data_IF_988776052792
#
_entry.id   IF_988776052792
#
_cell.length_a   1.000
_cell.length_b   1.000
_cell.length_c   1.000
_cell.angle_alpha   90.00
_cell.angle_beta   90.00
_cell.angle_gamma   90.00
#
_symmetry.space_group_name_H-M   'P 1'
#
loop_
_entity.id
_entity.type
_entity.pdbx_description
1 polymer ?
#
# COMPACT_ATOMS: atom_id res chain seq x y z
N UNK A 1 -11.14 7.17 3.04
CA UNK A 1 -11.29 6.67 4.44
C UNK A 1 -11.29 5.40 4.87
N UNK A 2 -12.52 4.70 4.48
CA UNK A 2 -12.89 3.23 4.48
C UNK A 2 -11.60 2.29 4.66
N UNK A 3 -10.51 2.75 3.57
CA UNK A 3 -9.35 1.58 3.23
C UNK A 3 -8.33 1.77 4.58
N UNK A 4 -8.51 2.89 5.50
CA UNK A 4 -7.94 3.15 6.68
C UNK A 4 -8.44 2.55 8.03
N UNK A 5 -9.75 1.66 8.21
CA UNK A 5 -10.33 1.28 8.52
C UNK A 5 -9.66 -0.39 9.06
N UNK A 6 -9.19 -0.44 8.16
CA UNK A 6 -7.81 -1.62 7.86
C UNK A 6 -6.77 -1.21 8.48
N UNK A 7 -6.07 -1.92 9.75
CA UNK A 7 -4.61 -1.24 10.20
C UNK A 7 -4.15 -2.04 9.54
N UNK A 8 -3.97 -3.66 9.15
CA UNK A 8 -3.63 -4.36 7.90
C UNK A 8 -3.94 -5.74 7.82
N UNK A 9 -3.92 -5.91 6.30
CA UNK A 9 -4.80 -7.39 5.71
C UNK A 9 -3.74 -8.18 5.66
N UNK A 10 -3.10 -9.46 5.66
CA UNK A 10 -1.93 -10.60 6.03
C UNK A 10 -2.40 -11.33 5.31
N UNK A 11 -2.19 -11.92 3.74
CA UNK A 11 -2.07 -13.32 3.72
C UNK A 11 -1.22 -14.10 3.95
N UNK A 12 -1.95 -15.59 4.46
CA UNK A 12 -0.93 -16.03 5.06
C UNK A 12 -1.21 -17.75 4.37
N UNK A 13 -0.28 -18.67 4.17
CA UNK A 13 -0.26 -19.96 3.49
C UNK A 13 0.64 -20.72 4.61
N UNK A 14 -0.12 -22.24 5.05
CA UNK A 14 0.51 -22.92 6.22
C UNK A 14 1.00 -21.93 7.45
N UNK A 15 0.45 -20.99 8.15
CA UNK A 15 0.64 -20.28 8.81
C UNK A 15 1.65 -18.93 9.09
N UNK A 16 2.32 -19.18 7.22
CA UNK A 16 3.48 -18.62 6.88
C UNK A 16 3.21 -17.34 6.16
N UNK A 17 3.38 -15.62 6.48
CA UNK A 17 2.63 -14.64 6.03
C UNK A 17 3.40 -14.60 4.62
N UNK A 18 2.88 -14.55 3.55
CA UNK A 18 2.76 -14.41 2.27
C UNK A 18 3.29 -12.93 1.47
N UNK A 19 2.26 -12.46 2.00
CA UNK A 19 2.04 -10.74 1.54
C UNK A 19 1.15 -10.23 2.94
N UNK A 20 2.01 -8.90 3.37
CA UNK A 20 1.26 -7.62 4.51
C UNK A 20 0.97 -6.70 3.66
N UNK A 21 -0.13 -6.23 3.66
CA UNK A 21 -0.84 -4.69 3.44
C UNK A 21 -1.24 -4.45 4.30
N UNK A 22 -0.88 -2.68 4.43
CA UNK A 22 -1.44 -1.94 5.49
C UNK A 22 -2.81 -0.91 4.70
N UNK A 23 -3.80 -0.44 5.50
CA UNK A 23 -4.48 0.23 5.17
C UNK A 23 -4.31 1.44 4.59
N UNK A 24 -2.80 2.41 4.71
CA UNK A 24 -2.82 3.10 3.80
C UNK A 24 -2.05 3.00 2.82
N UNK A 25 -1.60 1.71 2.21
CA UNK A 25 -0.88 1.26 1.00
C UNK A 25 -2.03 0.83 0.41
N UNK A 26 -3.44 0.69 0.81
CA UNK A 26 -4.44 0.12 -0.13
C UNK A 26 -4.75 1.30 -0.50
N UNK A 27 -5.14 2.67 0.15
CA UNK A 27 -5.12 3.73 -0.01
C UNK A 27 -4.81 4.44 -1.30
N UNK A 28 -3.04 4.47 -0.95
CA UNK A 28 -2.41 4.83 -2.29
C UNK A 28 -2.38 4.08 -3.31
N UNK A 29 -2.80 2.69 -3.55
CA UNK A 29 -2.60 1.78 -4.11
C UNK A 29 -4.39 1.94 -4.98
N UNK A 30 -4.95 2.12 -4.52
CA UNK A 30 -6.49 2.67 -4.80
C UNK A 30 -6.60 4.05 -6.00
N UNK A 31 -5.37 5.09 -5.05
CA UNK A 31 -5.58 6.33 -5.62
C UNK A 31 -4.83 6.35 -7.45
N UNK A 32 -3.96 5.32 -7.20
CA UNK A 32 -2.96 5.36 -8.83
C UNK A 32 -3.65 4.18 -9.55
N UNK A 33 -4.18 3.51 -9.30
CA UNK A 33 -4.84 2.12 -10.16
C UNK A 33 -6.02 2.58 -10.26
N UNK A 34 -7.22 3.41 -9.71
CA UNK A 34 -8.51 3.13 -10.29
C UNK A 34 -8.29 4.62 -11.75
N UNK A 35 -9.44 4.22 -12.59
CA UNK A 35 -9.10 5.11 -13.70
C UNK A 35 -10.59 6.28 -12.87
N UNK A 36 -10.59 7.59 -13.97
CA UNK A 36 -11.94 8.32 -13.71
C UNK A 36 -12.76 7.95 -13.63
N UNK A 37 -13.29 7.18 -14.42
CA UNK A 37 -14.71 6.18 -14.08
C UNK A 37 -15.07 5.38 -13.50
N UNK A 38 -13.83 4.60 -12.64
CA UNK A 38 -14.36 3.88 -11.82
C UNK A 38 -13.97 4.70 -10.57
N UNK A 39 -13.36 5.79 -10.46
CA UNK A 39 -13.49 7.16 -9.20
C UNK A 39 -14.75 7.46 -8.55
N UNK A 40 -15.97 7.91 -10.19
CA UNK A 40 -17.28 7.78 -9.90
C UNK A 40 -18.26 7.08 -8.98
N UNK A 41 -17.78 6.04 -9.63
CA UNK A 41 -18.22 4.51 -9.14
C UNK A 41 -17.86 4.33 -7.41
N UNK A 42 -16.79 4.35 -7.48
CA UNK A 42 -15.48 4.33 -6.26
C UNK A 42 -16.20 5.26 -5.14
N UNK A 43 -16.48 6.61 -5.43
CA UNK A 43 -16.71 7.17 -4.39
C UNK A 43 -17.90 6.88 -3.40
N UNK A 44 -19.05 6.31 -4.63
CA UNK A 44 -20.04 5.52 -4.44
C UNK A 44 -20.51 4.81 -3.33
N UNK A 45 -19.57 3.50 -3.72
CA UNK A 45 -19.64 2.20 -3.29
C UNK A 45 -18.16 2.07 -1.94
N UNK A 46 -17.10 2.65 -2.61
CA UNK A 46 -16.14 2.79 -1.62
C UNK A 46 -15.49 3.77 -0.96
N UNK A 47 -16.44 4.54 -1.00
CA UNK A 47 -16.64 5.75 -0.36
C UNK A 47 -14.62 6.62 0.65
N UNK A 48 -14.25 6.56 -0.74
CA UNK A 48 -12.81 6.51 -0.57
C UNK A 48 -12.19 7.65 -0.57
N UNK A 49 -13.00 8.76 -0.98
CA UNK A 49 -12.79 10.58 -0.80
C UNK A 49 -12.92 11.26 0.28
N UNK A 50 -12.02 12.01 0.77
CA UNK A 50 -12.12 12.19 2.24
C UNK A 50 -13.15 13.59 3.08
N UNK A 51 -14.14 12.92 2.22
CA UNK A 51 -15.17 14.36 2.54
C UNK A 51 -15.74 13.62 3.96
N UNK A 52 -16.19 14.41 4.63
CA UNK A 52 -16.79 13.96 6.12
C UNK A 52 -18.07 13.86 5.09
N UNK A 53 -18.42 12.82 5.45
CA UNK A 53 -20.28 12.10 5.37
C UNK A 53 -20.50 11.98 6.80
N UNK A 54 -21.97 12.83 6.80
CA UNK A 54 -22.92 13.05 7.97
C UNK A 54 -23.63 11.66 7.75
N UNK A 55 -23.26 10.39 8.68
CA UNK A 55 -23.60 9.36 8.56
C UNK A 55 -25.42 9.30 9.16
N UNK A 56 -26.22 8.49 8.78
CA UNK A 56 -27.53 8.51 9.39
C UNK A 56 -27.84 7.00 9.17
N UNK A 57 -27.98 5.78 8.98
CA UNK A 57 -28.16 4.44 8.96
C UNK A 57 -27.17 3.60 8.25
N UNK A 58 -27.29 2.59 7.79
CA UNK A 58 -26.86 1.35 7.54
C UNK A 58 -26.49 1.39 6.31
N UNK A 59 -25.04 1.00 6.36
CA UNK A 59 -23.73 1.48 4.85
C UNK A 59 -23.21 0.41 5.02
N UNK A 60 -22.80 -0.61 3.45
CA UNK A 60 -22.17 -1.36 2.85
C UNK A 60 -21.07 -0.58 1.84
N UNK A 61 -19.94 -0.62 2.70
CA UNK A 61 -18.27 -0.72 1.76
C UNK A 61 -17.98 -1.93 1.48
N UNK A 62 -17.31 -1.60 0.18
CA UNK A 62 -16.24 -2.76 -0.42
C UNK A 62 -14.94 -1.70 -0.43
N UNK A 63 -14.09 -2.91 -0.21
CA UNK A 63 -12.14 -2.85 -0.25
C UNK A 63 -12.09 -3.86 -0.74
N UNK A 64 -11.17 -3.72 -1.95
CA UNK A 64 -10.03 -4.27 -2.17
C UNK A 64 -8.76 -4.76 -2.01
N UNK A 65 -8.43 -5.78 -1.73
CA UNK A 65 -7.08 -5.61 -1.31
C UNK A 65 -6.46 -6.20 -2.15
N UNK A 66 -5.14 -5.70 -2.68
CA UNK A 66 -4.24 -5.57 -3.67
C UNK A 66 -3.18 -6.39 -3.51
N UNK A 67 -3.39 -7.99 -2.97
CA UNK A 67 -2.75 -8.79 -3.20
C UNK A 67 -2.43 -9.10 -4.50
N UNK A 68 -1.02 -9.89 -4.17
CA UNK A 68 -0.43 -10.26 -5.75
C UNK A 68 -0.90 -10.79 -6.99
N UNK A 69 -1.93 -11.94 -6.42
CA UNK A 69 -2.93 -12.18 -7.16
C UNK A 69 -4.41 -11.58 -7.64
N UNK A 70 -4.57 -10.17 -7.29
CA UNK A 70 -6.01 -9.38 -7.50
C UNK A 70 -5.42 -8.88 -8.70
N UNK A 71 -6.60 -8.56 -10.00
CA UNK A 71 -6.74 -8.06 -11.24
C UNK A 71 -5.81 -8.85 -12.25
N UNK A 72 -5.39 -10.24 -11.57
CA UNK A 72 -4.50 -11.29 -12.74
C UNK A 72 -4.49 -12.98 -12.31
N UNK A 73 -5.63 -13.40 -12.80
CA UNK A 73 -6.09 -14.83 -12.44
C UNK A 73 -5.21 -15.86 -13.03
N UNK A 74 -4.20 -15.50 -13.84
CA UNK A 74 -2.76 -16.57 -14.02
C UNK A 74 -1.97 -16.56 -12.94
N UNK A 75 -2.32 -15.44 -11.32
CA UNK A 75 -1.45 -15.83 -10.63
C UNK A 75 -2.30 -15.95 -9.34
N UNK A 76 -2.90 -16.72 -9.91
CA UNK A 76 -4.22 -17.20 -8.68
C UNK A 76 -3.42 -18.60 -7.75
N UNK A 77 -4.24 -18.42 -6.31
CA UNK A 77 -3.70 -19.17 -5.38
C UNK A 77 -3.70 -20.77 -6.36
N UNK A 78 -3.17 -21.66 -6.20
CA UNK A 78 -3.26 -22.90 -6.71
C UNK A 78 -4.20 -24.04 -5.67
N UNK A 79 -5.03 -23.88 -5.53
CA UNK A 79 -5.41 -24.19 -3.84
C UNK A 79 -5.29 -25.72 -3.80
N UNK A 80 -5.76 -25.89 -5.15
CA UNK A 80 -5.69 -27.61 -5.44
C UNK A 80 -4.29 -28.31 -5.02
N UNK A 81 -3.22 -28.00 -5.40
CA UNK A 81 -1.91 -28.14 -4.99
C UNK A 81 -0.63 -27.98 -4.17
N UNK A 82 -2.35 -27.20 -2.61
CA UNK A 82 -1.91 -26.88 -1.27
C UNK A 82 -2.49 -27.68 -0.10
N UNK A 83 -1.97 -29.25 -0.80
CA UNK A 83 -3.38 -30.39 0.36
C UNK A 83 -2.76 -30.37 1.66
N UNK A 84 -1.42 -29.78 1.87
CA UNK A 84 -0.73 -29.87 3.44
C UNK A 84 -0.89 -28.46 3.69
N UNK A 85 -1.72 -27.21 3.49
CA UNK A 85 -1.17 -25.90 4.30
C UNK A 85 -2.78 -25.68 3.90
N UNK A 86 -3.17 -24.40 4.62
CA UNK A 86 -4.48 -24.05 4.87
C UNK A 86 -4.59 -22.03 4.15
N UNK A 87 -4.81 -21.73 3.59
CA UNK A 87 -4.84 -20.59 2.84
C UNK A 87 -5.52 -19.46 3.90
N UNK A 88 -5.02 -18.29 4.70
CA UNK A 88 -5.68 -17.45 5.49
C UNK A 88 -5.53 -16.27 5.20
N UNK A 89 -7.18 -15.42 5.02
CA UNK A 89 -6.65 -13.75 5.51
C UNK A 89 -6.49 -13.02 6.50
N UNK A 90 -6.03 -12.62 6.73
CA UNK A 90 -6.31 -11.92 8.52
C UNK A 90 -6.13 -10.57 8.50
N UNK A 91 -7.41 -10.20 8.90
CA UNK A 91 -7.79 -8.47 8.90
C UNK A 91 -7.74 -8.11 10.01
N UNK A 92 -7.05 -7.06 10.72
CA UNK A 92 -6.47 -6.23 11.53
C UNK A 92 -7.34 -5.06 11.09
N UNK A 93 -8.74 -4.61 12.08
CA UNK A 93 -9.21 -3.38 12.07
C UNK A 93 -8.75 -2.67 13.38
N UNK A 94 -8.68 -0.87 12.57
CA UNK A 94 -8.36 -0.32 13.62
C UNK A 94 -9.71 0.14 14.41
N UNK A 95 -9.72 0.66 15.46
CA UNK A 95 -10.51 1.45 16.37
C UNK A 95 -11.46 2.31 15.72
N UNK A 96 -12.37 2.19 16.02
CA UNK A 96 -13.60 3.48 15.02
C UNK A 96 -13.12 4.89 15.60
N UNK A 97 -12.70 4.49 17.13
CA UNK A 97 -12.13 6.07 17.67
C UNK A 97 -11.48 6.73 17.24
N UNK A 98 -10.24 6.21 16.10
CA UNK A 98 -9.37 6.78 15.50
C UNK A 98 -9.62 7.13 14.23
N UNK A 99 -11.11 6.59 13.79
CA UNK A 99 -11.16 7.22 11.78
C UNK A 99 -12.67 8.30 11.81
N UNK A 100 -13.25 8.63 13.13
CA UNK A 100 -14.20 9.38 13.53
C UNK A 100 -13.50 10.77 13.78
N UNK A 101 -13.94 12.11 12.91
CA UNK A 101 -13.57 13.18 13.23
C UNK A 101 -14.72 13.93 13.92
N UNK A 102 -14.42 14.91 14.58
CA UNK A 102 -15.99 15.80 15.26
C UNK A 102 -15.26 16.19 16.56
N UNK A 103 -16.16 16.81 17.24
CA UNK A 103 -16.33 17.55 18.91
C UNK A 103 -16.02 16.87 19.77
N UNK A 104 -16.68 15.16 19.39
CA UNK A 104 -16.79 14.63 20.31
C UNK A 104 -16.51 13.35 19.99
N UNK A 105 -15.52 12.92 19.39
CA UNK A 105 -15.42 11.34 18.05
C UNK A 105 -15.44 10.53 19.36
N UNK A 106 -15.45 9.89 20.41
CA UNK A 106 -15.41 9.44 21.73
C UNK A 106 -17.06 8.82 21.98
N UNK A 107 -18.09 9.76 21.40
CA UNK A 107 -19.64 9.55 21.58
C UNK A 107 -20.17 8.83 20.02
N UNK A 108 -18.75 8.75 19.46
CA UNK A 108 -19.46 8.52 17.66
C UNK A 108 -20.10 6.73 18.08
N UNK A 109 -21.05 6.59 17.95
CA UNK A 109 -21.58 4.86 18.00
C UNK A 109 -21.66 4.46 16.68
N UNK A 110 -20.81 3.54 16.62
CA UNK A 110 -20.98 3.00 15.32
C UNK A 110 -20.96 1.40 15.05
N UNK A 111 -21.02 0.51 15.07
CA UNK A 111 -20.99 -1.08 14.77
C UNK A 111 -20.86 -1.43 14.02
N UNK A 112 -19.90 -2.04 13.51
CA UNK A 112 -19.98 -3.27 12.97
C UNK A 112 -20.25 -4.28 12.40
N UNK A 113 -21.72 -4.27 11.79
CA UNK A 113 -22.50 -5.16 11.98
C UNK A 113 -22.17 -6.76 10.71
N UNK A 114 -21.74 -6.53 9.80
CA UNK A 114 -20.79 -7.93 8.89
C UNK A 114 -19.55 -7.34 8.44
N UNK A 115 -18.66 -8.27 8.77
CA UNK A 115 -17.61 -8.36 7.29
C UNK A 115 -17.80 -9.22 6.98
N UNK A 116 -17.41 -9.57 5.12
CA UNK A 116 -17.59 -10.93 4.32
C UNK A 116 -16.58 -9.94 3.67
N UNK A 117 -15.72 -11.33 2.96
CA UNK A 117 -14.46 -11.28 2.05
C UNK A 117 -15.00 -11.72 0.65
N UNK A 118 -15.37 -11.47 -0.39
CA UNK A 118 -15.91 -11.97 -1.65
C UNK A 118 -14.62 -11.89 -2.38
N UNK A 119 -14.78 -13.76 -2.72
CA UNK A 119 -13.22 -13.96 -3.30
C UNK A 119 -13.77 -14.71 -5.02
N UNK A 120 -13.02 -14.45 -6.01
CA UNK A 120 -13.44 -15.45 -7.36
C UNK A 120 -12.84 -16.71 -7.10
N UNK A 121 -13.66 -17.65 -7.23
CA UNK A 121 -12.54 -19.25 -8.01
C UNK A 121 -12.86 -19.66 -9.01
N UNK A 122 -11.62 -20.58 -9.60
CA UNK A 122 -11.45 -20.44 -11.16
C UNK A 122 -11.32 -22.08 -10.91
N UNK A 123 -12.54 -22.87 -11.24
CA UNK A 123 -12.96 -24.38 -10.95
C UNK A 123 -11.94 -25.06 -12.33
N UNK A 124 -11.05 -25.68 -12.24
CA UNK A 124 -10.29 -26.74 -12.64
C UNK A 124 -11.01 -27.83 -13.23
N UNK A 125 -10.70 -28.60 -14.49
CA UNK A 125 -10.67 -29.69 -15.02
C UNK A 125 -9.79 -30.78 -14.10
N UNK A 126 -10.18 -31.86 -14.36
CA UNK A 126 -9.35 -32.90 -13.41
C UNK A 126 -8.26 -33.18 -14.20
N UNK A 127 -7.70 -32.61 -15.24
CA UNK A 127 -6.37 -32.49 -15.87
C UNK A 127 -5.35 -31.57 -16.00
N UNK A 128 -6.25 -30.50 -15.38
CA UNK A 128 -5.43 -29.43 -15.34
C UNK A 128 -5.22 -29.37 -13.93
N UNK A 129 -5.88 -30.12 -13.17
CA UNK A 129 -5.52 -29.81 -11.63
C UNK A 129 -4.45 -30.80 -11.75
N UNK A 130 -4.24 -32.22 -12.02
CA UNK A 130 -3.20 -33.33 -12.04
C UNK A 130 -1.72 -32.43 -12.70
N UNK A 131 -2.12 -31.29 -13.50
CA UNK A 131 -0.68 -30.85 -14.13
C UNK A 131 -0.20 -29.80 -12.97
N UNK A 132 -1.52 -28.93 -12.56
CA UNK A 132 -0.84 -28.22 -11.23
C UNK A 132 -0.02 -29.08 -10.21
N UNK A 133 -0.76 -30.26 -10.05
CA UNK A 133 -0.24 -31.29 -8.70
C UNK A 133 1.13 -31.82 -9.10
N UNK A 134 1.37 -32.02 -10.15
CA UNK A 134 2.88 -32.94 -10.95
C UNK A 134 3.92 -32.32 -10.67
N UNK A 135 3.82 -31.22 -10.48
CA UNK A 135 5.11 -30.39 -10.95
C UNK A 135 5.10 -28.79 -9.58
N UNK A 136 6.24 -28.85 -9.47
CA UNK A 136 6.57 -27.39 -9.09
C UNK A 136 6.22 -26.44 -9.66
N UNK A 137 5.67 -25.25 -8.81
CA UNK A 137 5.20 -24.06 -9.45
C UNK A 137 5.94 -22.89 -8.96
N UNK A 138 6.43 -22.10 -9.40
CA UNK A 138 7.13 -20.72 -8.74
C UNK A 138 5.99 -19.55 -9.50
N UNK A 139 5.86 -18.94 -8.38
CA UNK A 139 5.24 -17.45 -9.09
C UNK A 139 6.06 -16.06 -9.08
N UNK A 140 5.97 -15.15 -9.55
CA UNK A 140 6.86 -13.55 -9.44
C UNK A 140 5.27 -13.23 -8.33
N UNK A 141 5.47 -13.09 -7.26
CA UNK A 141 4.66 -12.17 -6.58
C UNK A 141 5.39 -10.53 -5.91
N UNK A 142 4.58 -9.96 -5.53
CA UNK A 142 4.95 -8.71 -5.24
C UNK A 142 5.14 -8.81 -3.64
N UNK A 143 5.48 -8.14 -3.36
CA UNK A 143 5.52 -7.90 -1.60
C UNK A 143 5.79 -6.49 -1.18
N UNK A 144 5.50 -6.14 -0.08
CA UNK A 144 4.83 -4.72 0.72
C UNK A 144 6.06 -4.81 1.47
N UNK A 145 7.49 -3.93 1.62
CA UNK A 145 8.06 -3.44 3.30
C UNK A 145 7.51 -2.76 3.27
N UNK A 146 8.54 -1.84 4.87
CA UNK A 146 7.65 -0.71 4.98
C UNK A 146 9.07 -0.54 5.76
N UNK A 147 9.57 1.07 6.13
CA UNK A 147 10.42 1.74 7.23
C UNK A 147 9.77 3.31 7.77
N UNK A 148 9.90 3.10 8.71
CA UNK A 148 9.17 4.17 9.82
C UNK A 148 9.77 4.87 10.45
N UNK A 149 10.20 6.30 10.45
CA UNK A 149 10.57 7.22 11.21
C UNK A 149 10.32 8.61 11.69
N UNK A 150 10.37 8.64 12.91
CA UNK A 150 9.94 10.25 13.24
C UNK A 150 11.04 11.27 12.84
N UNK A 151 10.38 12.36 12.35
CA UNK A 151 11.46 14.02 12.20
C UNK A 151 10.61 14.87 13.27
N UNK A 152 11.35 15.13 14.33
CA UNK A 152 10.79 16.22 15.67
C UNK A 152 10.45 17.28 14.99
N UNK A 153 9.87 17.75 15.85
CA UNK A 153 9.37 19.73 15.64
C UNK A 153 10.31 20.45 15.64
N UNK A 154 10.59 20.90 14.22
CA UNK A 154 11.03 21.93 14.15
C UNK A 154 12.58 21.06 12.79
N UNK A 155 12.49 20.37 12.75
CA UNK A 155 13.69 19.46 11.82
C UNK A 155 12.54 19.05 10.86
N UNK A 156 13.24 19.48 9.87
CA UNK A 156 12.75 19.99 8.09
C UNK A 156 12.87 18.87 7.23
N UNK A 157 14.92 18.16 7.81
CA UNK A 157 15.23 17.40 6.96
C UNK A 157 15.86 16.51 7.53
N UNK A 158 15.62 15.22 7.29
CA UNK A 158 15.95 14.13 7.89
C UNK A 158 16.65 13.04 6.59
N UNK A 159 17.86 12.06 7.57
CA UNK A 159 18.71 11.20 6.20
C UNK A 159 18.59 10.09 7.50
N UNK A 160 18.23 8.84 6.86
CA UNK A 160 17.64 7.50 7.45
C UNK A 160 18.41 6.43 6.31
N UNK A 161 18.70 5.63 6.99
CA UNK A 161 19.50 3.95 6.45
C UNK A 161 18.37 3.70 6.24
N UNK A 162 17.64 3.01 4.87
CA UNK A 162 16.78 2.05 4.45
C UNK A 162 16.87 0.88 4.98
N UNK A 163 16.52 -0.21 5.66
CA UNK A 163 16.50 -1.57 5.62
C UNK A 163 15.64 -2.77 4.96
N UNK A 164 15.59 -2.11 3.12
CA UNK A 164 14.88 -3.07 2.57
C UNK A 164 15.60 -3.77 1.59
N UNK A 165 15.33 -4.93 1.64
CA UNK A 165 15.62 -6.26 1.05
C UNK A 165 15.00 -6.43 -0.35
N UNK A 166 15.54 -7.28 -1.30
CA UNK A 166 14.82 -7.67 -2.16
C UNK A 166 14.73 -6.88 -3.86
N UNK A 167 14.58 -7.31 -4.83
CA UNK A 167 14.46 -6.97 -5.95
C UNK A 167 13.58 -5.62 -5.90
N UNK A 168 12.97 -4.10 -5.68
CA UNK A 168 12.45 -3.62 -5.30
C UNK A 168 11.80 -2.59 -6.72
N UNK A 169 11.00 -2.48 -6.87
CA UNK A 169 10.07 -1.59 -8.49
C UNK A 169 9.95 -0.21 -7.71
N UNK A 170 8.72 -0.43 -6.78
CA UNK A 170 8.77 1.04 -6.34
C UNK A 170 8.96 1.26 -4.75
N UNK A 171 9.23 2.73 -4.66
CA UNK A 171 9.40 3.48 -3.09
C UNK A 171 7.87 4.34 -2.93
N UNK A 172 7.42 4.20 -1.69
CA UNK A 172 6.02 5.20 -1.70
C UNK A 172 6.75 6.32 -0.55
N UNK A 173 6.40 7.42 -0.47
CA UNK A 173 6.93 8.38 0.87
C UNK A 173 5.54 8.92 1.38
N UNK A 174 5.25 8.96 2.44
CA UNK A 174 4.53 9.84 3.41
C UNK A 174 4.87 10.18 4.61
N UNK A 175 4.78 11.44 5.23
CA UNK A 175 4.52 12.00 6.23
C UNK A 175 3.61 12.55 6.44
N UNK A 176 3.41 12.48 8.22
CA UNK A 176 1.96 12.62 8.62
C UNK A 176 2.24 13.69 10.00
N UNK A 177 1.74 14.80 10.11
CA UNK A 177 1.91 15.46 11.66
C UNK A 177 0.96 14.74 12.25
N UNK A 178 2.01 14.29 14.03
CA UNK A 178 1.15 13.66 15.35
C UNK A 178 -0.46 14.76 15.57
N UNK A 179 -0.71 16.05 15.36
CA UNK A 179 -1.52 16.34 15.30
C UNK A 179 -2.55 15.82 14.20
N UNK A 180 -2.39 15.81 13.07
CA UNK A 180 -3.04 15.12 12.15
C UNK A 180 -3.98 13.72 12.73
N UNK A 181 -2.67 12.80 12.92
CA UNK A 181 -3.32 11.53 13.66
C UNK A 181 -4.72 11.79 14.72
N UNK A 182 -4.04 13.15 16.22
CA UNK A 182 -4.93 12.90 16.62
C UNK A 182 -6.43 13.28 16.39
N UNK A 183 -6.18 14.06 15.31
CA UNK A 183 -7.57 14.58 15.60
C UNK A 183 -7.96 13.68 14.47
N UNK A 184 -7.90 12.43 14.15
CA UNK A 184 -8.64 11.73 13.46
C UNK A 184 -8.67 11.89 11.70
N UNK A 185 -7.47 12.27 11.34
CA UNK A 185 -7.49 12.39 9.95
C UNK A 185 -6.30 11.90 9.35
N UNK A 186 -6.74 10.38 9.06
CA UNK A 186 -5.63 9.28 8.79
C UNK A 186 -5.09 9.11 7.40
N UNK A 187 -5.81 10.08 6.41
CA UNK A 187 -5.25 10.47 5.03
C UNK A 187 -4.48 12.33 5.05
N UNK A 188 -4.66 12.37 5.83
CA UNK A 188 -4.05 14.20 5.71
C UNK A 188 -2.68 13.61 5.96
N UNK A 189 -1.74 13.79 4.40
CA UNK A 189 -0.55 13.75 4.72
C UNK A 189 -0.12 15.42 4.54
N UNK A 190 1.46 15.24 5.17
CA UNK A 190 2.58 16.95 4.61
C UNK A 190 2.93 16.83 3.63
N UNK A 191 3.42 18.01 2.95
CA UNK A 191 4.02 17.71 1.64
C UNK A 191 5.29 17.87 2.14
N UNK A 192 5.79 16.40 1.06
CA UNK A 192 7.41 16.32 1.21
C UNK A 192 8.03 17.08 -0.10
N UNK A 193 8.81 17.99 -0.02
CA UNK A 193 9.33 19.60 -0.19
C UNK A 193 10.25 18.62 -1.21
N UNK A 194 11.33 17.92 -1.04
CA UNK A 194 12.37 16.88 -1.74
C UNK A 194 12.37 15.67 -1.05
N UNK A 195 13.02 14.73 -1.76
CA UNK A 195 13.47 13.34 -1.54
C UNK A 195 15.18 13.35 -2.50
N UNK A 196 15.82 12.64 -1.31
CA UNK A 196 17.16 12.17 -2.08
C UNK A 196 17.68 10.97 -1.80
N UNK A 197 17.81 10.28 -2.50
CA UNK A 197 18.39 8.87 -2.46
C UNK A 197 19.22 8.70 -2.90
N UNK A 198 20.23 8.05 -2.11
CA UNK A 198 21.49 7.36 -2.56
C UNK A 198 22.24 5.73 -2.31
N UNK A 199 23.04 5.41 -2.55
CA UNK A 199 23.23 4.08 -2.91
C UNK A 199 25.18 4.02 -2.65
N UNK A 200 25.42 3.16 -1.97
CA UNK A 200 27.11 3.32 -2.07
C UNK A 200 27.81 4.70 -1.31
N UNK A 201 27.20 5.36 -1.38
CA UNK A 201 26.94 7.34 -1.46
C UNK A 201 27.12 7.78 -2.84
N UNK A 202 26.72 6.83 -4.00
CA UNK A 202 26.43 7.03 -5.55
C UNK A 202 24.74 8.26 -5.40
N UNK A 203 24.79 9.26 -5.82
CA UNK A 203 23.57 9.39 -6.01
C UNK A 203 22.71 8.82 -7.04
N UNK A 204 21.65 8.68 -6.54
CA UNK A 204 20.31 7.79 -7.54
C UNK A 204 19.24 8.84 -8.18
N UNK A 205 18.83 9.19 -7.39
CA UNK A 205 18.17 11.00 -7.50
C UNK A 205 17.76 12.00 -6.45
N UNK A 206 17.76 13.05 -7.28
CA UNK A 206 17.32 14.05 -6.30
C UNK A 206 16.33 14.79 -6.97
N UNK A 207 15.15 14.80 -6.04
CA UNK A 207 13.68 14.90 -6.72
C UNK A 207 12.98 15.93 -6.34
N UNK A 208 12.23 17.12 -6.23
CA UNK A 208 11.04 18.09 -5.74
C UNK A 208 10.06 17.07 -5.93
N UNK A 209 8.62 17.83 -5.31
CA UNK A 209 7.77 17.51 -4.94
C UNK A 209 6.59 17.48 -6.51
N UNK A 210 7.15 18.12 -7.34
CA UNK A 210 6.81 18.13 -8.87
C UNK A 210 6.51 16.53 -9.26
N UNK A 211 7.94 16.18 -9.25
CA UNK A 211 8.88 14.91 -10.20
C UNK A 211 7.64 14.03 -9.50
N UNK A 212 8.12 14.20 -8.03
CA UNK A 212 7.73 13.26 -7.32
C UNK A 212 6.13 12.55 -7.17
N UNK A 213 5.27 13.90 -6.86
CA UNK A 213 3.68 13.54 -7.14
C UNK A 213 3.15 13.26 -8.08
N UNK A 214 3.45 14.34 -9.46
CA UNK A 214 2.98 14.17 -10.44
C UNK A 214 3.55 13.49 -11.90
N UNK A 215 4.65 14.09 -11.64
CA UNK A 215 5.30 13.50 -13.28
C UNK A 215 5.56 11.66 -13.04
N UNK A 216 5.74 11.46 -11.84
CA UNK A 216 5.77 9.85 -11.44
C UNK A 216 4.67 9.31 -11.38
N UNK A 217 3.62 9.68 -10.92
CA UNK A 217 2.07 8.85 -11.27
C UNK A 217 1.72 8.65 -12.35
N UNK A 218 1.35 10.16 -13.21
CA UNK A 218 1.62 10.46 -14.32
C UNK A 218 1.96 9.67 -15.65
N UNK A 219 3.37 9.14 -15.38
CA UNK A 219 4.09 8.67 -16.03
C UNK A 219 4.24 6.64 -16.05
N UNK A 220 4.23 6.64 -14.88
CA UNK A 220 3.89 5.38 -14.39
C UNK A 220 2.83 4.60 -13.89
N UNK A 221 1.74 4.91 -13.89
CA UNK A 221 0.02 4.88 -13.36
C UNK A 221 -1.36 5.33 -14.36
N UNK A 222 -1.88 5.14 -13.83
CA UNK A 222 -3.36 5.51 -14.38
C UNK A 222 -3.76 6.57 -14.12
N UNK A 223 -3.60 7.08 -12.72
CA UNK A 223 -3.90 8.44 -12.16
C UNK A 223 -2.96 9.16 -11.63
N UNK A 224 -2.85 10.29 -10.93
CA UNK A 224 -2.30 10.94 -10.35
C UNK A 224 -3.10 11.02 -8.84
N UNK A 225 -2.33 10.73 -7.86
CA UNK A 225 -3.13 11.17 -6.80
C UNK A 225 -3.84 12.39 -6.66
N UNK A 226 -5.39 12.26 -6.85
CA UNK A 226 -6.31 13.60 -6.70
C UNK A 226 -6.29 14.54 -6.51
N UNK A 227 -5.45 16.15 -6.64
CA UNK A 227 -5.62 17.12 -6.40
C UNK A 227 -7.16 18.12 -6.75
N UNK A 228 -8.26 17.67 -5.15
CA UNK A 228 -9.18 18.57 -4.75
C UNK A 228 -8.86 19.78 -4.91
N UNK A 229 -8.75 20.90 -5.64
CA UNK A 229 -8.67 22.15 -5.26
C UNK A 229 -9.89 23.11 -4.32
N UNK A 230 -11.24 22.46 -4.58
CA UNK A 230 -11.96 23.11 -4.22
C UNK A 230 -12.60 23.42 -2.72
N UNK A 231 -11.92 23.03 -1.83
CA UNK A 231 -12.32 22.76 -0.55
C UNK A 231 -11.06 23.30 0.27
N UNK A 232 -11.26 23.67 1.43
CA UNK A 232 -9.96 24.29 2.65
C UNK A 232 -9.22 22.88 3.27
N UNK A 233 -9.25 21.10 2.63
CA UNK A 233 -8.76 20.46 3.25
C UNK A 233 -8.12 20.39 1.84
N UNK A 234 -6.99 20.36 2.21
CA UNK A 234 -5.47 20.25 1.42
C UNK A 234 -5.68 18.40 1.02
N UNK A 235 -5.40 17.98 -0.10
CA UNK A 235 -5.25 16.43 -0.05
C UNK A 235 -4.19 15.93 -0.03
N UNK A 236 -4.56 14.20 0.55
CA UNK A 236 -3.23 13.99 1.03
C UNK A 236 -2.29 13.40 -0.15
N UNK A 237 -1.36 14.29 -0.47
CA UNK A 237 -0.46 14.19 -1.53
C UNK A 237 0.70 13.12 -1.06
N UNK A 238 1.26 11.89 -1.33
CA UNK A 238 2.04 11.20 -1.25
C UNK A 238 3.13 11.08 -2.60
N UNK A 239 4.51 10.94 -1.97
CA UNK A 239 5.24 11.02 -3.37
C UNK A 239 5.50 9.20 -3.46
N UNK A 240 6.25 9.05 -4.80
CA UNK A 240 6.50 7.52 -5.06
C UNK A 240 7.72 7.75 -6.44
N UNK A 241 8.42 7.07 -6.42
CA UNK A 241 9.40 6.64 -7.33
C UNK A 241 9.55 5.37 -7.87
N UNK A 242 9.48 4.98 -9.14
CA UNK A 242 9.19 3.64 -9.41
C UNK A 242 10.62 3.79 -10.26
N UNK A 243 11.39 2.97 -10.19
CA UNK A 243 12.07 1.98 -10.85
C UNK A 243 12.02 0.77 -11.99
N UNK A 244 10.84 0.37 -12.02
CA UNK A 244 10.00 0.18 -13.46
C UNK A 244 9.69 0.67 -14.59
N UNK A 245 9.49 0.41 -15.46
CA UNK A 245 9.33 0.95 -16.79
C UNK A 245 7.65 1.08 -16.77
N UNK A 246 7.52 0.23 -16.46
CA UNK A 246 5.74 -0.16 -16.40
C UNK A 246 5.34 -0.98 -15.04
N UNK A 247 5.46 -0.34 -14.11
CA UNK A 247 5.07 -1.25 -12.72
C UNK A 247 3.57 -1.68 -12.25
N UNK A 248 2.66 -1.71 -13.54
CA UNK A 248 1.16 -1.87 -13.41
C UNK A 248 1.52 -3.25 -13.50
N UNK A 249 2.12 -3.91 -14.44
CA UNK A 249 2.64 -5.19 -15.38
C UNK A 249 2.86 -6.11 -13.84
N UNK A 250 2.39 -7.37 -14.44
CA UNK A 250 2.43 -8.09 -13.36
C UNK A 250 3.93 -9.16 -13.82
N UNK A 251 4.39 -8.96 -14.27
CA UNK A 251 5.41 -9.28 -14.60
C UNK A 251 6.86 -8.23 -13.95
N UNK A 252 8.17 -8.33 -13.81
CA UNK A 252 8.99 -7.38 -13.88
C UNK A 252 9.51 -6.54 -15.35
N UNK A 253 9.35 -5.85 -15.30
CA UNK A 253 9.63 -4.10 -16.22
C UNK A 253 11.04 -3.30 -15.55
N UNK A 254 11.51 -3.71 -14.78
CA UNK A 254 12.60 -3.04 -14.12
C UNK A 254 12.60 -2.81 -12.36
N UNK A 255 13.70 -3.21 -11.78
CA UNK A 255 14.33 -3.30 -10.39
C UNK A 255 15.44 -2.87 -9.79
N UNK A 256 15.31 -2.37 -8.28
CA UNK A 256 16.23 -2.44 -8.10
C UNK A 256 16.90 -3.28 -7.28
N UNK A 257 17.69 -4.21 -7.14
CA UNK A 257 17.96 -5.36 -5.95
C UNK A 257 18.56 -4.69 -4.55
N UNK A 258 17.54 -4.71 -3.75
CA UNK A 258 17.81 -3.70 -2.67
C UNK A 258 18.37 -4.40 -1.49
N UNK A 259 18.90 -6.01 -1.77
CA UNK A 259 19.57 -7.05 -0.66
C UNK A 259 21.40 -6.64 -1.34
N UNK A 260 21.77 -6.34 -2.94
CA UNK A 260 23.30 -6.15 -2.83
C UNK A 260 23.77 -4.58 -2.56
N UNK A 261 22.50 -3.95 -2.18
CA UNK A 261 23.22 -2.56 -1.54
C UNK A 261 23.62 -2.31 -0.42
N UNK A 262 24.49 -2.39 0.19
CA UNK A 262 24.72 -2.11 1.89
C UNK A 262 24.40 -0.84 1.99
N UNK A 263 24.69 0.24 1.54
CA UNK A 263 24.44 1.77 1.99
C UNK A 263 23.21 2.43 1.12
N UNK A 264 21.54 2.46 1.92
CA UNK A 264 20.62 3.10 0.88
C UNK A 264 20.17 4.01 1.90
N UNK A 265 21.20 5.03 1.33
CA UNK A 265 20.74 6.36 2.12
C UNK A 265 19.78 7.37 1.76
N UNK A 266 18.65 7.48 2.58
CA UNK A 266 17.08 8.46 2.24
C UNK A 266 17.56 9.52 3.25
N UNK A 267 17.74 10.83 1.98
CA UNK A 267 16.98 12.13 2.55
C UNK A 267 15.56 12.52 2.49
N UNK A 268 14.55 12.86 3.44
CA UNK A 268 13.46 13.55 3.33
C UNK A 268 13.83 14.69 4.00
N UNK A 269 13.15 15.86 2.83
CA UNK A 269 12.80 17.16 3.74
C UNK A 269 10.99 17.70 3.49
N UNK A 270 10.48 17.52 4.30
CA UNK A 270 9.26 18.38 4.34
C UNK A 270 8.91 20.08 4.50
N UNK A 271 7.90 20.59 3.81
CA UNK A 271 7.53 21.62 3.74
C UNK A 271 7.99 22.21 5.33
N UNK A 272 9.02 23.44 5.54
CA UNK A 272 8.79 24.36 6.88
C UNK A 272 7.61 24.05 7.74
N UNK A 273 6.49 24.55 6.93
CA UNK A 273 5.18 25.01 7.86
C UNK A 273 4.94 23.69 8.61
N UNK A 274 5.05 22.37 7.96
CA UNK A 274 4.81 21.40 8.43
C UNK A 274 5.69 20.52 9.74
N UNK A 275 6.38 21.48 9.64
CA UNK A 275 7.57 20.93 11.18
C UNK A 275 6.93 21.42 12.67
N UNK A 276 5.75 22.06 12.40
CA UNK A 276 5.55 22.38 13.83
C UNK A 276 5.42 21.05 14.81
N UNK A 277 4.96 20.15 14.27
CA UNK A 277 4.30 18.89 15.30
C UNK A 277 5.66 17.99 15.17
N UNK A 278 5.94 16.92 15.58
CA UNK A 278 6.02 15.96 15.13
C UNK A 278 5.72 14.79 14.19
N UNK A 279 6.46 14.15 12.70
CA UNK A 279 6.12 14.08 12.00
C UNK A 279 6.40 12.76 11.95
N UNK A 280 5.23 11.87 11.51
CA UNK A 280 5.77 10.69 11.40
C UNK A 280 5.86 10.03 9.88
N UNK A 281 7.29 9.60 9.61
CA UNK A 281 7.27 9.79 8.14
C UNK A 281 7.30 8.15 8.01
N UNK A 282 7.04 7.59 6.90
CA UNK A 282 6.57 6.37 6.43
C UNK A 282 7.16 5.84 5.14
N UNK A 283 8.04 5.07 4.80
CA UNK A 283 8.36 4.77 3.39
C UNK A 283 8.28 3.67 2.96
N UNK A 284 7.23 2.91 1.82
CA UNK A 284 6.98 1.84 1.75
C UNK A 284 7.95 1.08 0.62
N UNK A 285 7.72 0.33 0.18
CA UNK A 285 8.65 -0.63 -0.74
C UNK A 285 7.93 -1.89 -1.55
N UNK A 286 7.71 -1.50 -2.50
CA UNK A 286 7.08 -2.73 -3.28
C UNK A 286 8.13 -3.85 -3.97
N UNK A 287 8.45 -4.87 -3.29
CA UNK A 287 9.52 -5.40 -4.08
C UNK A 287 8.92 -6.62 -4.71
N UNK A 288 9.47 -7.64 -5.59
CA UNK A 288 9.26 -8.45 -6.01
C UNK A 288 9.91 -9.75 -5.46
N UNK A 289 8.86 -10.78 -4.79
CA UNK A 289 9.95 -12.38 -4.20
C UNK A 289 9.45 -13.74 -5.52
N UNK A 290 9.79 -15.17 -4.87
CA UNK A 290 9.19 -15.83 -5.85
C UNK A 290 8.45 -16.74 -4.64
N UNK A 291 6.71 -17.31 -4.73
CA UNK A 291 6.29 -17.66 -4.20
C UNK A 291 6.12 -19.52 -4.87
N UNK A 292 7.42 -19.93 -4.36
CA UNK A 292 6.94 -21.81 -4.80
C UNK A 292 6.30 -22.46 -3.91
N UNK A 293 5.52 -23.38 -4.75
CA UNK A 293 4.52 -24.33 -4.83
C UNK A 293 5.01 -25.73 -5.25
N UNK A 294 4.85 -26.45 -3.64
CA UNK A 294 5.84 -28.11 -4.45
C UNK A 294 5.09 -28.92 -3.37
N UNK A 295 4.84 -30.21 -3.87
CA UNK A 295 4.74 -31.21 -3.04
C UNK A 295 3.98 -31.21 -1.70
N UNK A 296 2.45 -30.10 -2.42
CA UNK A 296 1.27 -29.70 -1.53
C UNK A 296 1.73 -28.80 -0.35
N UNK A 297 3.02 -28.35 -0.29
CA UNK A 297 3.62 -27.36 0.41
C UNK A 297 3.59 -25.92 -0.36
N UNK A 298 3.85 -24.72 0.43
CA UNK A 298 4.38 -23.14 -0.56
C UNK A 298 4.95 -22.88 0.32
N UNK A 299 5.64 -21.59 0.13
CA UNK A 299 6.54 -21.19 0.79
C UNK A 299 7.82 -20.19 -0.05
N UNK A 300 8.07 -19.09 0.16
CA UNK A 300 8.79 -17.95 -0.24
C UNK A 300 10.19 -18.07 -0.51
N UNK A 301 10.98 -17.88 -1.52
CA UNK A 301 11.92 -18.99 -1.90
C UNK A 301 12.97 -17.54 -1.42
N UNK A 302 12.67 -16.39 -1.40
CA UNK A 302 14.19 -15.77 -0.12
C UNK A 302 13.30 -14.85 0.52
#
# INVERSE_FOLDING_TARGET
VISHLIESAELLIGGQTIQKLTGEYIYMHQQLYNTDDDTDQTVYFLNSHGNTIAYSGDYNYFIDLPFYFYRNSSLSIPTCALTKQIVEVRIKLRPLSELVSGANPENAIATLKKIAIDTEFVFLTDRERDYLMSRPIDYVITQLQMSKFVMKAGENTKSVMLNFSHPVKELFFVSQSEKAVRDNHPNRYNTISNVKLRFNNELVFDRDRKFLVYEQALKYHISPPEYVAATNYKQSEFSMYSFALNPEMYYPTGQVNMSRIVHKLLTIEIDPINSVDDNKTRVYALNFNILRVNAGLAGLKF
#
